data_IF_718191923147
#
_entry.id   IF_718191923147
#
_cell.length_a   1.000
_cell.length_b   1.000
_cell.length_c   1.000
_cell.angle_alpha   90.00
_cell.angle_beta   90.00
_cell.angle_gamma   90.00
#
_symmetry.space_group_name_H-M   'P 1'
#
loop_
_entity.id
_entity.type
_entity.pdbx_description
1 polymer ?
#
# COMPACT_ATOMS: atom_id res chain seq x y z
N UNK A 1 -4.07 26.81 -39.87
CA UNK A 1 -4.89 25.88 -38.96
C UNK A 1 -4.30 25.10 -38.20
N UNK A 2 -3.78 25.60 -36.79
CA UNK A 2 -2.88 24.57 -36.02
C UNK A 2 -3.74 23.82 -35.01
N UNK A 3 -3.75 22.00 -35.13
CA UNK A 3 -4.56 21.54 -34.25
C UNK A 3 -3.47 21.20 -33.31
N UNK A 4 -3.99 21.03 -31.66
CA UNK A 4 -2.96 21.17 -30.46
C UNK A 4 -4.10 19.66 -30.27
N UNK A 5 -2.83 18.59 -30.18
CA UNK A 5 -3.18 17.43 -29.25
C UNK A 5 -3.10 17.22 -28.09
N UNK A 6 -4.28 17.02 -27.36
CA UNK A 6 -3.89 16.83 -25.99
C UNK A 6 -3.07 15.45 -25.23
N UNK A 7 -2.69 15.57 -24.22
CA UNK A 7 -1.74 14.71 -23.43
C UNK A 7 -2.45 13.12 -23.16
N UNK A 8 -3.61 12.67 -23.87
CA UNK A 8 -4.07 11.52 -23.25
C UNK A 8 -3.65 10.31 -24.39
N UNK A 9 -3.27 10.24 -25.24
CA UNK A 9 -3.08 9.29 -25.76
C UNK A 9 -1.94 8.67 -25.38
N UNK A 10 -0.88 8.68 -24.70
CA UNK A 10 -0.07 7.60 -24.31
C UNK A 10 0.10 6.59 -23.25
N UNK A 11 -1.50 5.87 -23.45
CA UNK A 11 -0.86 4.61 -22.55
C UNK A 11 -1.35 2.93 -23.79
N UNK A 12 -0.50 3.18 -24.18
CA UNK A 12 -0.47 1.04 -25.05
C UNK A 12 0.92 1.06 -25.74
N UNK A 13 2.24 1.07 -24.87
CA UNK A 13 3.46 0.51 -25.41
C UNK A 13 3.92 0.16 -24.32
N UNK A 14 4.11 -1.45 -23.93
CA UNK A 14 4.99 -1.90 -22.90
C UNK A 14 6.77 -1.57 -23.84
N UNK A 15 7.68 -0.96 -22.77
CA UNK A 15 8.76 -1.07 -23.38
C UNK A 15 9.46 -2.13 -23.75
N UNK A 16 10.21 -2.71 -24.84
CA UNK A 16 11.02 -4.32 -24.76
C UNK A 16 11.84 -4.21 -23.21
N UNK A 17 12.19 -5.02 -23.14
CA UNK A 17 12.25 -5.81 -21.41
C UNK A 17 13.87 -5.18 -21.33
N UNK A 18 14.69 -4.96 -20.75
CA UNK A 18 15.96 -4.33 -20.00
C UNK A 18 16.31 -6.17 -19.16
N UNK A 19 17.58 -6.55 -19.62
CA UNK A 19 17.69 -7.25 -18.58
C UNK A 19 17.81 -7.42 -17.05
N UNK A 20 16.79 -7.33 -16.22
CA UNK A 20 16.64 -7.20 -15.31
C UNK A 20 17.11 -8.59 -14.35
N UNK A 21 18.30 -8.82 -13.64
CA UNK A 21 18.84 -9.85 -12.54
C UNK A 21 17.64 -9.72 -11.89
N UNK A 22 16.83 -11.21 -11.91
CA UNK A 22 15.97 -11.39 -10.64
C UNK A 22 16.57 -11.95 -9.49
N UNK A 23 16.35 -11.77 -8.52
CA UNK A 23 16.51 -12.27 -7.32
C UNK A 23 15.31 -12.41 -6.47
N UNK A 24 15.51 -14.25 -6.15
CA UNK A 24 14.21 -14.71 -5.14
C UNK A 24 14.62 -14.66 -3.89
N UNK A 25 13.93 -14.49 -3.09
CA UNK A 25 14.53 -14.76 -1.65
C UNK A 25 13.22 -15.18 -0.75
N UNK A 26 13.55 -16.55 -1.06
CA UNK A 26 13.04 -17.14 0.49
C UNK A 26 13.17 -17.57 1.30
N UNK A 27 11.87 -17.85 2.34
CA UNK A 27 12.36 -17.87 3.73
C UNK A 27 11.85 -19.38 3.85
N UNK A 28 12.83 -20.27 4.12
CA UNK A 28 12.32 -21.86 4.44
C UNK A 28 13.02 -22.97 4.00
N UNK A 29 13.84 -23.66 4.75
CA UNK A 29 14.94 -24.57 4.48
C UNK A 29 14.64 -25.73 3.11
N UNK A 30 15.64 -25.72 2.60
CA UNK A 30 15.64 -27.13 1.81
C UNK A 30 17.30 -26.67 1.55
N UNK A 31 17.78 -28.50 2.28
CA UNK A 31 18.98 -29.22 2.25
C UNK A 31 19.20 -29.06 0.45
N UNK A 32 20.41 -28.53 -0.15
CA UNK A 32 21.02 -28.47 -1.51
C UNK A 32 22.10 -29.74 -1.11
N UNK A 33 22.08 -31.31 -2.09
CA UNK A 33 22.56 -32.05 -1.92
C UNK A 33 24.00 -31.50 -3.33
N UNK A 34 24.81 -31.27 -2.94
CA UNK A 34 26.16 -31.21 -4.29
C UNK A 34 26.40 -32.32 -4.38
N UNK A 35 26.17 -32.31 -5.94
CA UNK A 35 26.96 -33.16 -6.93
C UNK A 35 28.28 -32.97 -7.67
N UNK A 36 29.07 -33.34 -7.20
CA UNK A 36 30.41 -33.04 -7.50
C UNK A 36 31.36 -33.98 -7.47
N UNK A 37 32.62 -34.54 -8.40
CA UNK A 37 33.38 -35.71 -8.58
C UNK A 37 33.95 -35.51 -7.04
N UNK A 38 34.87 -36.90 -6.71
CA UNK A 38 35.66 -37.16 -5.66
C UNK A 38 37.18 -36.73 -6.22
N UNK A 39 37.67 -36.13 -5.07
CA UNK A 39 39.27 -36.31 -4.67
C UNK A 39 39.83 -37.33 -4.83
N UNK A 40 40.85 -38.09 -5.74
CA UNK A 40 41.30 -38.91 -4.87
C UNK A 40 42.64 -38.75 -3.89
N UNK A 41 42.68 -39.67 -2.92
CA UNK A 41 43.41 -39.41 -2.12
C UNK A 41 43.65 -40.45 -0.89
N UNK A 42 45.17 -41.32 -0.74
CA UNK A 42 44.76 -42.59 0.05
C UNK A 42 44.20 -42.16 1.58
N UNK A 43 43.72 -43.24 1.81
CA UNK A 43 44.09 -44.65 3.05
C UNK A 43 44.82 -43.79 4.46
N UNK A 44 44.06 -43.91 5.13
CA UNK A 44 44.47 -44.99 6.83
C UNK A 44 43.31 -45.49 7.93
N UNK A 45 43.07 -46.57 8.62
CA UNK A 45 42.62 -46.98 8.63
C UNK A 45 42.92 -46.86 10.55
N UNK A 46 42.06 -47.35 11.81
CA UNK A 46 42.04 -48.19 12.59
C UNK A 46 41.78 -47.13 13.86
N UNK A 47 40.78 -47.74 14.87
CA UNK A 47 39.67 -48.16 15.70
C UNK A 47 38.95 -47.39 16.71
N UNK A 48 37.86 -47.99 16.73
CA UNK A 48 36.63 -47.97 17.86
C UNK A 48 37.49 -47.45 19.68
N UNK A 49 36.22 -46.86 20.44
CA UNK A 49 35.30 -47.45 21.05
C UNK A 49 35.53 -46.30 22.62
N UNK A 50 34.65 -46.25 23.58
CA UNK A 50 32.90 -45.82 23.20
C UNK A 50 32.83 -45.07 24.26
N UNK A 51 31.88 -44.25 24.21
CA UNK A 51 30.63 -43.38 25.60
C UNK A 51 30.91 -42.39 26.69
N UNK A 52 30.61 -41.60 26.61
CA UNK A 52 29.84 -40.79 27.46
C UNK A 52 29.42 -38.95 27.56
N UNK A 53 27.97 -38.77 28.36
CA UNK A 53 27.65 -37.69 27.91
C UNK A 53 28.08 -36.19 28.48
N UNK A 54 27.51 -34.83 27.82
CA UNK A 54 27.53 -33.63 28.42
C UNK A 54 28.42 -32.86 27.34
N UNK A 55 27.93 -31.93 26.84
CA UNK A 55 27.97 -30.09 26.82
C UNK A 55 29.08 -29.89 26.09
N UNK A 56 29.44 -29.56 25.14
CA UNK A 56 30.33 -28.04 24.38
C UNK A 56 29.72 -27.92 23.07
N UNK A 57 29.43 -26.70 23.10
CA UNK A 57 29.42 -25.74 21.90
C UNK A 57 30.70 -25.76 21.01
N UNK A 58 30.20 -26.95 19.71
CA UNK A 58 31.45 -26.80 19.07
C UNK A 58 31.22 -25.70 17.73
N UNK A 59 31.58 -24.27 17.78
CA UNK A 59 32.36 -23.42 17.05
C UNK A 59 32.83 -23.73 15.51
N UNK A 60 31.92 -23.94 14.55
CA UNK A 60 32.68 -23.94 13.21
C UNK A 60 32.17 -22.83 12.39
N UNK A 61 33.14 -22.06 12.01
CA UNK A 61 32.49 -20.51 11.26
C UNK A 61 32.93 -21.05 9.96
N UNK A 62 31.41 -20.92 9.08
CA UNK A 62 31.14 -20.94 7.76
C UNK A 62 30.81 -20.11 7.19
N UNK A 63 31.56 -19.11 6.41
CA UNK A 63 30.67 -17.83 5.60
C UNK A 63 29.64 -17.74 5.74
N UNK A 64 29.34 -16.54 6.57
CA UNK A 64 28.00 -15.59 6.56
C UNK A 64 28.15 -15.00 5.26
N UNK A 65 27.84 -15.16 4.41
CA UNK A 65 26.36 -14.02 3.70
C UNK A 65 25.85 -13.34 4.19
N UNK A 66 25.70 -12.41 5.06
CA UNK A 66 24.84 -11.60 5.47
C UNK A 66 23.82 -11.68 5.26
N UNK A 67 22.99 -12.28 6.12
CA UNK A 67 21.40 -12.05 5.97
C UNK A 67 21.39 -10.46 5.36
N UNK A 68 20.64 -9.69 4.61
CA UNK A 68 20.48 -8.33 4.88
C UNK A 68 19.92 -7.86 5.93
N UNK A 69 20.49 -7.05 6.69
CA UNK A 69 19.93 -6.33 7.73
C UNK A 69 18.81 -5.94 8.02
N UNK A 70 17.83 -5.59 6.66
CA UNK A 70 16.54 -4.83 6.39
C UNK A 70 15.21 -6.32 6.81
N UNK A 71 15.97 -7.69 6.95
CA UNK A 71 14.79 -8.50 7.18
C UNK A 71 13.88 -8.30 8.10
N UNK A 72 14.71 -7.53 9.45
CA UNK A 72 14.24 -7.50 10.73
C UNK A 72 14.41 -5.93 11.25
N UNK A 73 14.73 -5.41 10.01
CA UNK A 73 14.52 -3.34 10.24
C UNK A 73 12.82 -2.79 9.86
N UNK A 74 11.93 -2.69 10.78
CA UNK A 74 10.97 -1.87 10.50
C UNK A 74 11.53 -0.23 10.13
N UNK A 75 12.54 -0.35 9.21
CA UNK A 75 13.07 0.95 8.72
C UNK A 75 12.34 1.67 7.67
N UNK A 76 11.78 3.07 7.76
CA UNK A 76 10.87 3.52 6.79
C UNK A 76 11.50 3.71 5.35
N UNK A 77 13.03 4.06 5.22
CA UNK A 77 13.80 3.56 4.29
C UNK A 77 14.42 2.49 3.64
N UNK A 78 14.28 1.77 2.60
CA UNK A 78 14.68 0.53 2.83
C UNK A 78 15.70 1.01 1.54
N UNK A 79 16.93 0.90 1.80
CA UNK A 79 17.96 1.61 1.19
C UNK A 79 19.17 1.03 1.30
N UNK A 80 20.23 1.03 0.04
CA UNK A 80 20.99 -0.09 -0.31
C UNK A 80 21.15 -1.40 -1.17
N UNK A 81 19.84 -1.26 -1.61
CA UNK A 81 19.79 -2.17 -2.79
C UNK A 81 20.34 -1.97 -3.44
N UNK A 82 20.57 -3.27 -4.36
CA UNK A 82 20.90 -2.96 -6.21
C UNK A 82 20.22 -2.25 -6.66
N UNK A 83 20.78 -0.98 -7.84
CA UNK A 83 20.42 -0.36 -8.85
C UNK A 83 19.20 -1.25 -9.49
N UNK A 84 18.19 -0.76 -9.98
CA UNK A 84 16.98 -0.77 -11.11
C UNK A 84 16.67 -2.35 -10.86
N UNK A 85 16.67 -2.71 -9.65
CA UNK A 85 16.25 -4.40 -9.50
C UNK A 85 14.88 -4.82 -8.74
N UNK A 86 14.58 -5.46 -9.77
CA UNK A 86 13.34 -6.37 -8.54
C UNK A 86 13.43 -6.85 -7.61
N UNK A 87 13.04 -6.71 -6.40
CA UNK A 87 12.66 -8.07 -5.14
C UNK A 87 11.70 -8.33 -4.93
N UNK A 88 11.27 -9.73 -4.94
CA UNK A 88 10.35 -10.75 -5.25
C UNK A 88 10.24 -11.35 -3.44
N UNK A 89 9.39 -10.53 -2.58
CA UNK A 89 9.40 -11.05 -1.25
C UNK A 89 7.87 -11.30 -1.10
N UNK A 90 8.01 -13.27 -0.80
CA UNK A 90 6.95 -13.46 -0.38
C UNK A 90 6.49 -13.47 1.16
N UNK A 91 4.83 -13.83 0.92
CA UNK A 91 4.24 -13.77 2.60
C UNK A 91 4.42 -12.59 3.43
N UNK A 92 4.06 -11.50 3.25
CA UNK A 92 3.75 -10.48 3.92
C UNK A 92 2.42 -9.78 4.43
N UNK A 93 1.83 -10.03 3.79
CA UNK A 93 0.29 -9.96 3.74
C UNK A 93 -0.67 -11.23 3.80
N UNK A 94 -1.38 -11.68 4.04
CA UNK A 94 -2.08 -12.56 4.52
C UNK A 94 -3.71 -12.24 3.61
N UNK A 95 -4.24 -12.76 2.57
CA UNK A 95 -5.35 -12.44 1.90
C UNK A 95 -6.16 -13.59 2.18
N UNK A 96 -7.92 -12.68 2.26
CA UNK A 96 -8.54 -14.17 2.18
C UNK A 96 -8.53 -14.94 0.92
N UNK A 97 -8.85 -16.53 0.74
CA UNK A 97 -8.86 -17.10 -0.05
C UNK A 97 -10.52 -17.48 -0.30
N UNK A 98 -11.05 -18.59 -1.21
CA UNK A 98 -11.87 -18.27 -1.80
C UNK A 98 -13.53 -18.91 -0.64
N UNK A 99 -12.81 -19.25 0.74
CA UNK A 99 -13.90 -19.70 2.25
C UNK A 99 -13.66 -18.30 2.51
N UNK A 100 -12.75 -17.33 2.23
CA UNK A 100 -12.75 -16.53 3.25
C UNK A 100 -11.53 -16.57 4.53
N UNK A 101 -11.16 -17.52 4.01
CA UNK A 101 -9.66 -18.13 5.28
C UNK A 101 -8.40 -16.94 5.02
N UNK A 102 -7.82 -16.85 6.55
CA UNK A 102 -6.67 -15.87 5.66
C UNK A 102 -5.34 -16.44 5.28
N UNK A 103 -5.69 -17.52 4.56
CA UNK A 103 -4.45 -18.60 3.84
C UNK A 103 -3.56 -17.98 3.22
N UNK A 104 -4.09 -17.59 1.86
CA UNK A 104 -3.17 -17.41 0.88
C UNK A 104 -2.11 -15.92 1.24
N UNK A 105 -0.68 -16.36 0.59
CA UNK A 105 0.06 -15.63 1.03
C UNK A 105 0.46 -14.73 -0.21
N UNK A 106 0.57 -13.73 -0.12
CA UNK A 106 0.75 -12.51 -1.11
C UNK A 106 2.20 -12.41 -1.50
N UNK A 107 2.51 -12.12 -2.89
CA UNK A 107 4.01 -11.68 -3.83
C UNK A 107 3.89 -10.35 -3.60
N UNK A 108 5.05 -9.49 -2.81
CA UNK A 108 5.20 -8.37 -2.71
C UNK A 108 6.54 -7.98 -3.46
N UNK A 109 6.15 -7.08 -4.54
CA UNK A 109 7.27 -6.70 -5.48
C UNK A 109 8.16 -5.27 -5.03
N UNK A 110 9.22 -5.56 -4.87
CA UNK A 110 9.56 -3.98 -4.85
C UNK A 110 10.70 -3.69 -6.04
N UNK A 111 10.73 -2.21 -6.66
CA UNK A 111 11.68 -1.90 -7.83
C UNK A 111 12.28 -1.21 -7.13
N UNK A 112 13.37 -0.83 -7.69
CA UNK A 112 14.71 -0.16 -7.08
C UNK A 112 14.92 0.70 -8.08
N UNK A 113 15.33 2.21 -7.91
CA UNK A 113 15.39 3.33 -8.82
C UNK A 113 17.37 3.25 -9.37
N UNK A 114 18.20 3.99 -10.15
CA UNK A 114 19.02 4.03 -10.22
C UNK A 114 20.03 4.29 -9.02
N UNK A 115 19.41 4.32 -7.89
CA UNK A 115 20.62 4.72 -6.77
C UNK A 115 20.16 3.61 -5.96
N UNK A 116 19.51 2.52 -5.91
CA UNK A 116 18.99 1.48 -4.97
C UNK A 116 18.44 2.04 -4.06
N UNK A 117 17.29 3.14 -4.16
CA UNK A 117 16.39 3.33 -3.75
C UNK A 117 14.94 2.75 -3.79
N UNK A 118 14.09 2.10 -3.00
CA UNK A 118 12.75 2.00 -3.89
C UNK A 118 11.71 2.80 -3.81
N UNK A 119 11.31 2.53 -5.00
CA UNK A 119 10.62 3.86 -6.17
C UNK A 119 9.02 3.38 -6.28
N UNK A 120 9.05 1.90 -6.45
CA UNK A 120 7.64 1.61 -6.16
C UNK A 120 7.04 -0.03 -5.51
N UNK A 121 6.42 -0.21 -5.16
CA UNK A 121 6.04 -1.31 -4.01
C UNK A 121 4.52 -1.79 -5.20
N UNK A 122 4.46 -3.31 -5.89
CA UNK A 122 3.02 -3.92 -5.96
C UNK A 122 3.29 -4.35 -5.15
N UNK A 123 1.69 -4.32 -4.30
CA UNK A 123 1.35 -5.27 -3.09
C UNK A 123 -0.24 -5.20 -2.84
N UNK A 124 -0.91 -5.92 -1.71
CA UNK A 124 -2.41 -5.70 -1.69
C UNK A 124 -2.78 -5.23 -0.43
N UNK A 125 -3.75 -4.80 -0.65
CA UNK A 125 -4.56 -4.22 0.60
C UNK A 125 -4.62 -5.35 1.46
N UNK A 126 -4.65 -5.22 2.86
CA UNK A 126 -4.63 -6.07 3.35
C UNK A 126 -5.83 -6.42 4.77
N UNK A 127 -6.52 -7.33 5.16
CA UNK A 127 -7.92 -7.20 5.87
C UNK A 127 -8.19 -6.88 7.42
N UNK A 128 -8.93 -6.90 7.89
CA UNK A 128 -8.41 -6.78 9.64
C UNK A 128 -8.35 -8.15 10.07
N UNK A 129 -7.41 -7.90 11.28
CA UNK A 129 -6.83 -9.15 11.72
C UNK A 129 -5.28 -9.40 10.50
N UNK A 130 -5.23 -9.24 9.48
CA UNK A 130 -3.99 -9.20 8.53
C UNK A 130 -3.45 -8.41 8.04
N UNK A 131 -3.55 -6.95 8.43
CA UNK A 131 -2.85 -5.98 7.87
C UNK A 131 -1.73 -6.22 6.98
N UNK A 132 -1.69 -4.98 5.84
CA UNK A 132 -0.36 -5.57 5.04
C UNK A 132 0.71 -4.29 5.52
N UNK A 133 1.48 -4.92 6.08
CA UNK A 133 3.04 -4.14 6.28
C UNK A 133 3.76 -3.29 5.53
N UNK A 134 3.64 -3.18 4.43
CA UNK A 134 3.37 -2.20 3.39
C UNK A 134 3.45 -1.04 3.22
N UNK A 135 1.60 -1.17 3.83
CA UNK A 135 0.84 -0.09 3.58
C UNK A 135 0.78 0.95 4.78
N UNK A 136 0.83 -0.25 5.96
CA UNK A 136 0.64 0.13 7.05
C UNK A 136 2.06 1.22 7.81
N UNK A 137 3.02 0.97 7.16
CA UNK A 137 4.68 1.14 7.20
C UNK A 137 5.64 1.50 5.89
N UNK A 138 4.70 2.66 5.42
CA UNK A 138 5.03 3.19 4.32
C UNK A 138 6.54 3.58 4.00
N UNK A 139 7.12 3.97 2.82
CA UNK A 139 8.24 4.50 2.65
C UNK A 139 7.67 5.77 2.41
N UNK A 140 8.65 6.92 2.52
CA UNK A 140 8.68 7.68 1.88
C UNK A 140 8.63 8.56 0.08
N UNK A 141 8.13 8.74 -0.42
CA UNK A 141 8.22 9.21 -2.15
C UNK A 141 8.49 7.48 -2.72
N UNK A 142 7.40 6.99 -2.89
CA UNK A 142 6.83 5.47 -2.99
C UNK A 142 5.63 5.73 -4.05
N UNK A 143 5.72 5.20 -5.40
CA UNK A 143 4.76 4.30 -5.55
C UNK A 143 4.09 2.97 -5.26
N UNK A 144 2.76 3.02 -4.76
CA UNK A 144 2.11 1.27 -4.34
C UNK A 144 1.26 1.29 -5.00
N UNK A 145 1.44 -0.07 -6.18
CA UNK A 145 0.09 -0.45 -6.96
C UNK A 145 -0.34 -1.62 -5.77
N UNK A 146 -1.45 -1.40 -5.92
CA UNK A 146 -2.08 -2.07 -4.71
C UNK A 146 -3.73 -2.55 -5.02
N UNK A 147 -4.00 -4.16 -5.06
CA UNK A 147 -4.89 -4.60 -5.21
C UNK A 147 -5.58 -4.79 -3.90
N UNK A 148 -6.65 -4.55 -4.10
CA UNK A 148 -7.84 -5.18 -2.83
C UNK A 148 -9.41 -6.09 -3.19
N UNK A 149 -9.43 -7.56 -2.93
CA UNK A 149 -9.84 -8.06 -3.12
C UNK A 149 -11.57 -7.72 -2.87
N UNK A 150 -12.61 -7.55 -3.20
CA UNK A 150 -14.13 -7.46 -2.58
C UNK A 150 -14.67 -8.71 -2.91
N UNK A 151 -16.32 -8.06 -2.81
CA UNK A 151 -17.17 -9.13 -2.60
C UNK A 151 -17.49 -9.55 -4.01
N UNK A 152 -17.51 -11.29 -4.58
CA UNK A 152 -17.88 -11.67 -5.45
C UNK A 152 -16.74 -12.69 -6.49
N UNK A 153 -15.57 -11.80 -5.83
CA UNK A 153 -13.72 -12.24 -6.51
C UNK A 153 -13.60 -11.54 -6.98
N UNK A 154 -13.70 -10.06 -7.17
CA UNK A 154 -13.99 -9.05 -7.78
C UNK A 154 -12.36 -8.22 -7.21
N UNK A 155 -11.85 -7.53 -8.00
CA UNK A 155 -10.75 -6.65 -7.55
C UNK A 155 -10.65 -4.93 -7.54
N UNK A 156 -10.49 -4.88 -6.62
CA UNK A 156 -10.43 -3.11 -7.48
C UNK A 156 -8.69 -2.63 -7.11
N UNK A 157 -8.45 -1.77 -7.92
CA UNK A 157 -7.00 -1.61 -8.17
C UNK A 157 -6.72 -0.16 -7.70
N UNK A 158 -5.51 -0.04 -7.05
CA UNK A 158 -5.08 1.22 -6.52
C UNK A 158 -3.84 1.94 -6.93
N UNK A 159 -3.38 2.98 -7.02
CA UNK A 159 -2.09 3.93 -7.28
C UNK A 159 -1.94 4.78 -5.89
N UNK A 160 -1.13 4.87 -5.03
CA UNK A 160 -0.84 5.32 -3.71
C UNK A 160 0.36 5.80 -3.95
N UNK A 161 0.28 7.28 -3.74
CA UNK A 161 1.72 8.26 -3.98
C UNK A 161 2.01 8.69 -2.86
N UNK A 162 3.40 8.16 -1.22
CA UNK A 162 3.75 9.41 -0.48
C UNK A 162 4.39 10.66 -0.79
N UNK A 163 4.59 10.85 0.10
CA UNK A 163 5.34 12.07 0.31
C UNK A 163 6.56 11.89 0.95
N UNK A 164 7.45 12.91 1.13
CA UNK A 164 8.22 13.01 1.92
C UNK A 164 8.80 12.62 3.29
N UNK A 165 7.57 12.66 4.06
CA UNK A 165 7.02 12.09 5.58
C UNK A 165 6.28 10.85 5.21
N UNK A 166 6.25 10.33 4.37
CA UNK A 166 5.47 8.82 3.85
C UNK A 166 3.67 8.74 4.54
N UNK A 167 3.39 10.12 3.84
CA UNK A 167 1.92 10.51 3.57
C UNK A 167 1.29 10.17 2.56
N UNK A 168 -0.14 9.50 2.64
CA UNK A 168 -0.42 9.75 1.14
C UNK A 168 -0.48 11.38 0.68
N UNK A 169 -0.04 11.67 -0.58
CA UNK A 169 -0.06 12.47 -1.23
C UNK A 169 -1.09 12.37 -2.37
N UNK A 170 -1.42 11.51 -3.05
CA UNK A 170 -2.47 11.14 -4.32
C UNK A 170 -2.49 9.54 -4.32
N UNK A 171 -3.74 9.51 -4.12
CA UNK A 171 -4.58 8.01 -4.45
C UNK A 171 -5.31 7.92 -5.65
N UNK A 172 -4.92 7.01 -6.53
CA UNK A 172 -5.76 6.88 -7.51
C UNK A 172 -6.80 5.07 -7.59
N UNK A 173 -7.66 5.14 -8.12
CA UNK A 173 -8.36 4.11 -7.52
C UNK A 173 -9.43 3.67 -8.73
N UNK A 174 -9.30 2.72 -9.13
CA UNK A 174 -10.19 2.09 -10.20
C UNK A 174 -11.78 0.82 -9.61
N UNK A 175 -12.33 1.54 -9.45
CA UNK A 175 -13.36 0.49 -8.49
C UNK A 175 -14.21 -0.20 -9.30
N UNK A 176 -14.39 -1.70 -9.40
CA UNK A 176 -14.90 -2.41 -10.53
C UNK A 176 -15.79 -3.46 -9.21
N UNK A 177 -15.91 -3.02 -7.93
CA UNK A 177 -16.54 -3.98 -6.70
C UNK A 177 -16.28 -3.22 -5.88
N UNK A 178 -17.54 -3.82 -4.57
CA UNK A 178 -17.71 -3.30 -3.61
C UNK A 178 -17.52 -4.58 -2.27
N UNK A 179 -17.19 -4.34 -1.21
CA UNK A 179 -17.09 -5.05 0.02
C UNK A 179 -18.49 -4.33 1.14
N UNK A 180 -19.75 -5.52 0.41
CA UNK A 180 -20.83 -4.73 1.46
C UNK A 180 -21.15 -6.03 2.49
N UNK A 181 -20.24 -5.51 3.76
CA UNK A 181 -20.37 -6.20 4.99
C UNK A 181 -18.91 -5.85 5.42
N UNK A 182 -17.99 -6.54 5.93
CA UNK A 182 -16.85 -6.67 6.78
C UNK A 182 -16.12 -5.47 6.33
N UNK A 183 -16.42 -4.07 6.13
CA UNK A 183 -15.97 -2.81 5.71
C UNK A 183 -14.38 -3.02 6.58
N UNK A 184 -13.03 -2.79 5.72
CA UNK A 184 -11.80 -2.99 6.43
C UNK A 184 -11.26 -1.52 6.82
N UNK A 185 -11.35 -1.27 8.36
CA UNK A 185 -11.06 -0.16 9.20
C UNK A 185 -10.15 -0.77 10.32
N UNK A 186 -8.91 0.38 9.94
CA UNK A 186 -7.99 -0.11 11.10
C UNK A 186 -8.47 1.24 12.24
N UNK A 187 -9.14 0.67 13.56
CA UNK A 187 -9.01 2.22 14.23
C UNK A 187 -7.65 2.42 15.20
N UNK A 188 -6.72 1.96 15.29
CA UNK A 188 -5.52 2.34 15.66
C UNK A 188 -4.92 3.29 14.23
N UNK A 189 -4.91 2.91 12.93
CA UNK A 189 -4.57 3.86 11.80
C UNK A 189 -5.46 4.89 12.04
N UNK A 190 -6.41 5.30 12.16
CA UNK A 190 -7.25 6.41 11.80
C UNK A 190 -7.09 7.06 13.19
N UNK A 191 -6.50 5.98 14.44
CA UNK A 191 -6.26 7.13 15.27
C UNK A 191 -4.40 8.29 14.74
N UNK A 192 -3.60 7.35 14.58
CA UNK A 192 -2.63 7.40 14.47
C UNK A 192 -2.33 8.48 13.56
N UNK A 193 -3.22 8.35 11.97
CA UNK A 193 -3.36 9.27 10.85
C UNK A 193 -4.28 10.93 11.54
N UNK A 194 -5.02 10.43 12.19
CA UNK A 194 -6.44 11.57 12.82
C UNK A 194 -5.70 12.67 13.85
N UNK A 195 -6.30 12.25 14.98
CA UNK A 195 -5.95 13.01 16.76
C UNK A 195 -4.26 13.36 16.58
N UNK A 196 -3.04 12.33 16.46
CA UNK A 196 -1.94 11.91 16.31
C UNK A 196 -1.30 13.37 15.50
N UNK A 197 -2.18 13.33 14.18
CA UNK A 197 -1.50 14.63 13.49
C UNK A 197 -2.03 16.03 13.40
N UNK A 198 -3.33 15.67 12.94
CA UNK A 198 -4.77 17.05 13.22
C UNK A 198 -4.52 17.33 14.63
N UNK A 199 -4.66 16.78 15.53
CA UNK A 199 -4.81 17.32 17.30
C UNK A 199 -6.62 17.38 17.11
N UNK A 200 -7.11 17.97 18.03
CA UNK A 200 -8.75 17.98 18.76
C UNK A 200 -9.48 18.63 17.09
N UNK A 201 -10.34 17.67 16.80
CA UNK A 201 -10.97 18.42 15.70
C UNK A 201 -11.07 17.36 14.51
N UNK A 202 -9.73 16.46 14.30
CA UNK A 202 -9.67 16.14 13.34
C UNK A 202 -9.75 14.32 13.30
N UNK A 203 -9.87 13.52 12.67
CA UNK A 203 -10.03 12.50 12.35
C UNK A 203 -9.05 11.32 10.97
N UNK A 204 -8.72 10.38 11.62
CA UNK A 204 -8.32 9.28 10.44
C UNK A 204 -9.04 8.86 9.06
N UNK A 205 -9.43 10.29 8.18
CA UNK A 205 -10.12 9.76 7.13
C UNK A 205 -9.54 9.27 6.38
N UNK A 206 -11.06 8.14 5.79
CA UNK A 206 -10.07 7.63 4.51
C UNK A 206 -10.19 8.28 3.01
N UNK A 207 -9.11 8.16 2.46
CA UNK A 207 -8.96 8.68 1.15
C UNK A 207 -10.24 8.46 0.08
N UNK A 208 -9.69 6.86 0.12
CA UNK A 208 -10.92 6.02 -0.60
C UNK A 208 -11.35 5.39 0.51
N UNK A 209 -13.28 5.43 0.61
CA UNK A 209 -14.10 4.55 1.40
C UNK A 209 -13.92 3.82 0.90
N UNK A 210 -14.11 2.78 2.40
CA UNK A 210 -14.08 1.24 2.78
C UNK A 210 -14.86 0.21 2.11
N UNK A 211 -16.25 1.06 2.04
CA UNK A 211 -17.09 0.07 0.76
C UNK A 211 -16.63 0.39 -0.40
N UNK A 212 -15.58 0.85 -1.08
CA UNK A 212 -15.26 0.70 -2.42
C UNK A 212 -13.55 -0.28 -2.15
N UNK A 213 -13.48 -0.92 -0.87
CA UNK A 213 -12.40 -1.54 -0.48
C UNK A 213 -10.90 -0.69 -0.13
N UNK A 214 -11.36 0.60 -0.19
CA UNK A 214 -9.86 1.42 0.14
C UNK A 214 -9.52 0.98 1.05
N UNK A 215 -8.21 0.63 1.12
CA UNK A 215 -7.31 0.25 2.04
C UNK A 215 -7.16 0.56 3.82
N UNK A 216 -6.98 -0.46 4.52
CA UNK A 216 -7.72 0.23 6.07
C UNK A 216 -6.53 0.63 6.61
N UNK A 217 -5.47 0.57 6.13
CA UNK A 217 -3.64 0.64 6.63
C UNK A 217 -3.61 2.22 6.72
N UNK A 218 -2.32 3.08 6.98
CA UNK A 218 -2.69 4.56 6.95
C UNK A 218 -2.02 4.85 5.77
N UNK A 219 -1.88 4.16 4.27
CA UNK A 219 -1.25 4.33 2.99
C UNK A 219 -2.51 5.13 2.36
N UNK A 220 -3.65 5.17 2.67
CA UNK A 220 -5.23 5.61 2.54
C UNK A 220 -5.94 6.27 3.31
N UNK A 221 -5.10 6.43 4.69
CA UNK A 221 -5.41 7.68 5.98
C UNK A 221 -4.71 9.22 5.52
N UNK A 222 -5.22 10.02 6.05
CA UNK A 222 -5.26 11.47 6.90
C UNK A 222 -5.63 12.29 7.52
N UNK A 223 -5.32 13.10 8.14
CA UNK A 223 -6.03 13.90 9.43
C UNK A 223 -6.73 14.75 8.55
N UNK A 224 -8.14 14.15 8.76
CA UNK A 224 -9.50 15.02 8.04
C UNK A 224 -10.19 15.54 8.88
N UNK A 225 -10.75 16.65 9.06
CA UNK A 225 -11.73 17.68 9.82
C UNK A 225 -12.99 16.96 9.85
N UNK A 226 -13.18 16.74 11.28
CA UNK A 226 -14.39 15.96 11.40
C UNK A 226 -15.47 15.83 10.52
N UNK A 227 -16.22 16.93 10.55
CA UNK A 227 -16.71 17.85 9.87
C UNK A 227 -17.05 17.70 8.30
N UNK A 228 -15.72 17.98 7.70
CA UNK A 228 -15.25 16.75 6.29
C UNK A 228 -15.75 15.09 6.15
N UNK A 229 -14.81 14.32 7.17
CA UNK A 229 -15.13 13.14 7.40
C UNK A 229 -16.45 12.19 7.52
N UNK A 230 -16.96 13.22 8.47
CA UNK A 230 -18.87 12.53 8.60
C UNK A 230 -20.09 13.05 8.21
N UNK A 231 -19.32 14.63 7.53
CA UNK A 231 -20.97 15.64 7.77
C UNK A 231 -21.34 16.08 8.86
N UNK A 232 -20.71 15.86 9.84
CA UNK A 232 -21.39 16.55 11.23
C UNK A 232 -20.04 16.75 12.28
N UNK A 233 -19.95 17.40 13.18
CA UNK A 233 -19.06 18.20 13.97
C UNK A 233 -19.44 19.52 13.90
N UNK A 234 -18.99 20.71 14.83
CA UNK A 234 -18.80 22.39 15.26
C UNK A 234 -18.00 22.34 13.93
N UNK A 235 -18.72 22.72 12.48
CA UNK A 235 -17.99 23.44 11.42
C UNK A 235 -17.83 24.76 12.04
N UNK A 236 -16.02 24.47 12.44
CA UNK A 236 -15.23 25.28 12.16
C UNK A 236 -15.01 25.99 10.26
N UNK A 237 -16.11 26.02 9.42
CA UNK A 237 -16.28 26.35 7.69
C UNK A 237 -17.67 26.84 7.90
N UNK A 238 -17.81 27.55 6.59
CA UNK A 238 -19.38 28.06 6.18
C UNK A 238 -20.47 27.20 6.42
N UNK A 239 -21.46 27.47 6.53
CA UNK A 239 -22.70 26.55 6.57
C UNK A 239 -23.10 25.94 4.86
N UNK A 240 -22.12 26.38 3.95
CA UNK A 240 -22.14 26.39 2.42
C UNK A 240 -21.25 25.46 2.15
N UNK A 241 -20.72 24.72 2.94
CA UNK A 241 -19.15 23.95 2.66
C UNK A 241 -19.93 22.80 2.25
N UNK A 242 -19.53 22.06 0.94
CA UNK A 242 -19.79 20.68 1.32
C UNK A 242 -18.84 19.71 1.89
N UNK A 243 -19.20 18.99 2.42
CA UNK A 243 -18.39 18.01 3.03
C UNK A 243 -17.93 16.67 2.10
N UNK A 244 -16.95 16.46 2.13
CA UNK A 244 -16.26 15.20 1.70
C UNK A 244 -16.89 14.10 1.78
N UNK A 245 -17.83 13.91 2.91
CA UNK A 245 -18.77 12.84 3.40
C UNK A 245 -20.08 12.74 2.59
N UNK A 246 -20.04 13.39 1.62
CA UNK A 246 -21.60 13.83 0.98
C UNK A 246 -21.28 13.43 -0.46
N UNK A 247 -20.18 14.37 -0.92
CA UNK A 247 -19.70 13.19 -1.83
C UNK A 247 -19.51 11.67 -2.04
N UNK A 248 -18.63 11.00 -0.97
CA UNK A 248 -18.56 9.79 -0.53
C UNK A 248 -19.92 8.93 -0.68
N UNK A 249 -20.80 9.75 -0.27
CA UNK A 249 -22.22 9.45 0.24
C UNK A 249 -23.13 9.11 -1.40
N UNK A 250 -22.83 10.11 -2.26
CA UNK A 250 -23.36 10.52 -3.77
C UNK A 250 -23.30 9.29 -4.31
N UNK A 251 -21.25 8.87 -4.39
CA UNK A 251 -20.91 7.77 -4.97
C UNK A 251 -20.85 6.47 -4.69
N UNK A 252 -20.71 6.57 -3.52
CA UNK A 252 -21.41 5.43 -2.42
C UNK A 252 -23.25 4.62 -3.21
N UNK A 253 -23.84 5.58 -3.12
CA UNK A 253 -25.12 5.48 -3.53
C UNK A 253 -25.20 5.39 -4.82
N UNK A 254 -24.93 5.76 -5.91
CA UNK A 254 -24.52 5.67 -7.20
C UNK A 254 -23.97 3.84 -7.60
N UNK A 255 -22.98 3.99 -6.91
CA UNK A 255 -22.35 2.81 -7.34
C UNK A 255 -23.61 1.08 -6.68
N UNK A 256 -23.18 0.95 -5.49
CA UNK A 256 -24.96 0.49 -4.64
C UNK A 256 -26.06 0.03 -5.73
N UNK A 257 -26.34 1.33 -6.22
CA UNK A 257 -27.18 1.15 -6.71
C UNK A 257 -27.14 0.23 -8.44
N UNK A 258 -26.06 0.55 -8.66
CA UNK A 258 -25.83 -0.18 -9.91
C UNK A 258 -25.21 -1.57 -9.65
N UNK A 259 -24.86 -1.98 -8.86
CA UNK A 259 -24.12 -3.66 -8.01
C UNK A 259 -25.53 -4.31 -7.96
N UNK A 260 -26.74 -3.76 -7.04
CA UNK A 260 -28.38 -4.06 -6.75
C UNK A 260 -28.89 -4.16 -7.79
N UNK A 261 -28.78 -3.56 -8.83
CA UNK A 261 -29.56 -3.62 -10.47
C UNK A 261 -28.62 -4.30 -11.13
N UNK A 262 -27.73 -5.19 -11.10
CA UNK A 262 -26.83 -5.83 -11.85
C UNK A 262 -26.15 -5.40 -13.09
N UNK A 263 -25.65 -4.21 -12.44
CA UNK A 263 -24.92 -3.33 -13.88
C UNK A 263 -23.31 -3.06 -13.45
N UNK A 264 -22.54 -3.55 -14.32
CA UNK A 264 -20.99 -3.38 -14.08
C UNK A 264 -20.81 -2.08 -13.32
N UNK A 265 -20.20 -2.33 -12.29
CA UNK A 265 -19.41 -1.05 -11.93
C UNK A 265 -17.94 -0.25 -12.25
N UNK A 266 -17.79 0.59 -13.08
CA UNK A 266 -16.31 1.24 -13.37
C UNK A 266 -16.44 3.25 -12.90
N UNK A 267 -15.99 2.91 -11.89
CA UNK A 267 -15.38 3.96 -11.17
C UNK A 267 -14.49 4.21 -11.40
N UNK A 268 -14.07 5.75 -11.19
CA UNK A 268 -12.47 6.21 -11.36
C UNK A 268 -12.41 7.01 -10.26
N UNK A 269 -11.55 7.18 -9.55
CA UNK A 269 -11.56 8.32 -8.59
C UNK A 269 -10.38 8.66 -8.24
N UNK A 270 -9.94 9.63 -8.41
CA UNK A 270 -8.67 10.17 -8.00
C UNK A 270 -8.39 10.92 -6.86
N UNK A 271 -7.89 11.44 -5.86
CA UNK A 271 -8.33 11.96 -4.69
C UNK A 271 -6.54 12.72 -4.66
N UNK A 272 -6.21 13.90 -4.50
CA UNK A 272 -5.13 14.57 -4.23
C UNK A 272 -4.83 15.44 -2.74
N UNK A 273 -4.30 15.13 -2.10
CA UNK A 273 -4.02 15.88 -0.98
C UNK A 273 -2.81 16.86 -1.24
N UNK A 274 -3.36 18.28 -1.13
CA UNK A 274 -2.69 19.34 -1.23
C UNK A 274 -2.04 19.73 0.05
N UNK A 275 -0.59 19.90 0.35
CA UNK A 275 0.31 20.20 1.05
C UNK A 275 -0.25 21.25 2.08
N UNK A 276 -0.30 21.20 3.75
CA UNK A 276 -1.24 21.96 4.53
C UNK A 276 -0.32 22.49 5.39
N UNK A 277 -0.47 22.92 6.53
CA UNK A 277 0.75 23.25 7.60
C UNK A 277 2.11 22.70 7.99
N UNK A 278 1.71 20.71 7.80
CA UNK A 278 2.59 19.90 8.42
C UNK A 278 2.30 18.33 7.64
N UNK A 279 2.71 17.69 7.86
CA UNK A 279 3.32 16.60 6.82
C UNK A 279 1.58 15.63 7.42
N UNK A 280 0.82 14.96 6.70
CA UNK A 280 -0.09 14.35 6.69
C UNK A 280 -1.22 15.05 7.27
N UNK A 281 -1.45 16.89 7.29
CA UNK A 281 -2.51 17.42 7.49
C UNK A 281 -2.20 18.27 5.99
N UNK A 282 -3.27 17.66 4.90
CA UNK A 282 -3.32 18.65 3.93
C UNK A 282 -4.54 19.99 3.77
N UNK A 283 -3.97 21.03 3.31
CA UNK A 283 -4.77 21.87 3.44
C UNK A 283 -6.33 21.96 3.27
N UNK A 284 -6.25 21.20 1.91
CA UNK A 284 -7.06 20.49 0.81
C UNK A 284 -7.19 19.17 0.50
N UNK A 285 -8.33 18.61 0.00
CA UNK A 285 -8.32 18.13 -0.89
C UNK A 285 -9.13 18.11 -2.08
N UNK A 286 -8.45 17.78 -3.43
CA UNK A 286 -9.29 17.47 -4.32
C UNK A 286 -9.67 16.27 -5.41
N UNK A 287 -10.94 15.85 -5.31
CA UNK A 287 -11.13 14.56 -5.94
C UNK A 287 -11.99 14.67 -7.06
N UNK A 288 -11.02 13.75 -8.08
CA UNK A 288 -11.31 14.22 -9.30
C UNK A 288 -11.91 12.48 -9.32
N UNK A 289 -13.13 12.32 -10.35
CA UNK A 289 -14.12 11.21 -10.82
C UNK A 289 -14.65 11.03 -11.72
N UNK A 290 -15.08 10.13 -12.42
CA UNK A 290 -16.05 9.54 -13.20
C UNK A 290 -16.69 8.31 -13.01
N UNK A 291 -17.61 8.00 -13.20
CA UNK A 291 -18.25 6.35 -13.78
C UNK A 291 -18.08 6.33 -15.24
N UNK A 292 -17.94 5.50 -16.08
CA UNK A 292 -17.65 4.74 -17.29
C UNK A 292 -16.56 5.71 -18.58
N UNK A 293 -16.76 6.07 -19.48
CA UNK A 293 -16.79 6.68 -20.38
C UNK A 293 -17.49 8.56 -20.11
N UNK A 294 -17.68 8.46 -18.94
CA UNK A 294 -18.59 9.87 -18.19
C UNK A 294 -17.06 10.72 -18.13
N UNK A 295 -17.38 12.50 -18.79
CA UNK A 295 -16.32 12.94 -18.26
C UNK A 295 -16.13 13.50 -16.97
N UNK A 296 -14.82 13.49 -16.47
CA UNK A 296 -14.31 13.48 -15.02
C UNK A 296 -14.56 14.79 -14.51
N UNK A 297 -15.25 14.77 -13.33
CA UNK A 297 -16.19 15.70 -12.20
C UNK A 297 -14.89 16.01 -11.27
N UNK A 298 -14.67 17.38 -10.88
CA UNK A 298 -13.88 17.57 -10.07
C UNK A 298 -14.06 18.68 -8.84
N UNK A 299 -13.82 18.03 -7.87
CA UNK A 299 -14.57 18.33 -6.82
C UNK A 299 -13.48 18.89 -5.51
N UNK A 300 -13.54 20.17 -4.80
CA UNK A 300 -11.96 20.58 -3.71
C UNK A 300 -13.16 20.79 -2.20
N UNK A 301 -12.05 20.12 -1.46
CA UNK A 301 -12.40 20.27 0.38
C UNK A 301 -11.51 20.67 1.10
N UNK A 302 -12.19 22.18 1.31
CA UNK A 302 -10.58 22.53 2.47
C UNK A 302 -11.24 21.69 3.87
N UNK A 303 -9.79 21.79 4.37
CA UNK A 303 -9.08 20.54 5.50
C UNK A 303 -8.35 21.47 6.55
N UNK A 304 -8.53 22.67 6.43
CA UNK A 304 -8.66 23.78 8.07
C UNK A 304 -9.28 24.71 8.44
N UNK A 305 -9.54 24.39 9.72
CA UNK A 305 -10.62 25.66 10.42
C UNK A 305 -10.13 27.01 9.62
N UNK A 306 -10.73 27.83 9.73
CA UNK A 306 -11.32 29.28 9.03
C UNK A 306 -9.81 30.51 9.94
N UNK A 307 -9.75 29.86 11.45
CA UNK A 307 -8.95 30.58 12.38
C UNK A 307 -7.41 30.47 11.48
N UNK A 308 -7.15 29.41 11.15
CA UNK A 308 -5.93 29.31 10.21
C UNK A 308 -5.55 29.49 9.12
N UNK A 309 -6.76 30.55 8.48
CA UNK A 309 -5.94 30.95 6.71
C UNK A 309 -5.68 32.22 7.04
N UNK A 310 -5.67 32.75 7.97
CA UNK A 310 -5.43 34.45 8.09
C UNK A 310 -3.43 35.25 8.86
N UNK A 311 -3.48 33.43 9.16
CA UNK A 311 -1.58 33.59 9.65
C UNK A 311 -1.04 33.53 8.60
N UNK A 312 -1.12 33.06 7.21
CA UNK A 312 0.09 32.44 6.28
C UNK A 312 -0.23 33.82 5.11
#
# INVERSE_FOLDING_TARGET
MTGMVTPWERISALPPALPVGRRWMKTSCLTLIATGPPPTGHLRRNPASPATHAGKRNRWWTSLMSIPEWRTATSPAKTGLEPNTLYIVDNRTKMPDSSGGLTDDSLERFYTDATGRVERVDTYAGVKGAWSVELNKRMPNVTYNVVAKTDGGLENHFTIITDDFAKPKSVEAHITGLLKGDINRSAWQQILAGIRVGGRGYEGGHIIASLFAGPGEGANLMAQLMFQNRGHGTPNVPANTLAFYQLERELMTKALHRVDTGQPLDLRVKVEAVPGPKPGLPDRVDVTFRFDAETSTTRRFPNLPMEQKESL
#
